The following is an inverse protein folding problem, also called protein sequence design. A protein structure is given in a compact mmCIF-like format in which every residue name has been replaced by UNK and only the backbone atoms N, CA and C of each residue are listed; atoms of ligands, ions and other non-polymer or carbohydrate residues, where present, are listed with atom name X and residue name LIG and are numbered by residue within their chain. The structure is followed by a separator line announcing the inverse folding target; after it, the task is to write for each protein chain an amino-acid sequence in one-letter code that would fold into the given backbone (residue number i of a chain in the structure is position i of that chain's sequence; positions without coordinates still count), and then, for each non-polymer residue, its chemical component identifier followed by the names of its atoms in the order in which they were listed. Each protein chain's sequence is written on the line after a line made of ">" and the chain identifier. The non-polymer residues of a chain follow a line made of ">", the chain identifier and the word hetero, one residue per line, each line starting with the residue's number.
data_IF_327493311988
#
_entry.id   IF_327493311988
#
_cell.length_a   1.000
_cell.length_b   1.000
_cell.length_c   1.000
_cell.angle_alpha   90.00
_cell.angle_beta   90.00
_cell.angle_gamma   90.00
#
_symmetry.space_group_name_H-M   'P 1'
#
loop_
_entity.id
_entity.type
_entity.pdbx_description
1 polymer ?
#
# COMPACT_ATOMS: atom_id res chain seq x y z
N UNK A 1 4.87 -22.07 -8.89
CA UNK A 1 5.26 -21.69 -7.63
C UNK A 1 4.80 -19.77 -7.57
N UNK A 2 4.34 -19.91 -6.09
CA UNK A 2 3.69 -18.56 -5.72
C UNK A 2 4.80 -17.80 -5.06
N UNK A 3 4.36 -16.12 -5.98
CA UNK A 3 5.61 -15.28 -5.64
C UNK A 3 4.93 -14.75 -4.87
N UNK A 4 5.83 -14.15 -3.45
CA UNK A 4 5.52 -13.31 -2.23
C UNK A 4 5.40 -11.61 -2.29
N UNK A 5 4.02 -11.22 -2.47
CA UNK A 5 3.51 -9.76 -2.48
C UNK A 5 3.53 -8.90 -0.57
N UNK A 6 4.32 -8.06 -0.46
CA UNK A 6 4.56 -7.01 0.50
C UNK A 6 3.88 -6.27 0.22
N UNK A 7 3.45 -6.48 1.61
CA UNK A 7 2.04 -5.18 1.49
C UNK A 7 2.12 -4.12 3.05
N UNK A 8 2.07 -2.95 2.77
CA UNK A 8 2.04 -2.32 4.21
C UNK A 8 0.70 -1.28 4.51
N UNK A 9 0.28 -1.45 5.60
CA UNK A 9 -0.64 -0.27 6.12
C UNK A 9 -0.42 0.98 6.79
N UNK A 10 -0.24 2.02 5.97
CA UNK A 10 -0.10 3.01 7.25
C UNK A 10 -0.60 3.08 8.41
N UNK A 11 -2.01 2.56 8.44
CA UNK A 11 -3.38 2.13 9.50
C UNK A 11 -4.05 0.70 9.17
N UNK A 12 -3.95 0.00 9.56
CA UNK A 12 -4.79 -1.23 10.07
C UNK A 12 -5.94 -0.75 10.33
N UNK A 13 -7.24 -0.84 9.32
CA UNK A 13 -8.32 -0.55 9.42
C UNK A 13 -9.22 -0.96 8.96
N UNK A 14 -10.55 -1.37 9.41
CA UNK A 14 -12.06 -2.07 8.12
C UNK A 14 -12.33 -0.84 7.23
N UNK A 15 -11.95 0.63 7.44
CA UNK A 15 -12.03 1.65 6.28
C UNK A 15 -11.21 1.28 4.74
N UNK A 16 -10.20 -0.11 5.23
CA UNK A 16 -9.68 -0.38 3.81
C UNK A 16 -9.75 -1.58 3.75
N UNK A 17 -11.18 -2.12 4.52
CA UNK A 17 -11.66 -3.49 3.67
C UNK A 17 -11.55 -3.65 2.40
N UNK A 18 -11.31 -3.31 1.62
CA UNK A 18 -11.40 -3.78 0.12
C UNK A 18 -9.58 -4.00 -0.20
N UNK A 19 -8.85 -3.76 0.35
CA UNK A 19 -7.19 -4.48 0.40
C UNK A 19 -7.18 -5.42 1.45
N UNK A 20 -7.98 -5.51 2.21
CA UNK A 20 -7.66 -6.71 3.34
C UNK A 20 -8.64 -8.07 2.55
N UNK A 21 -9.87 -7.61 2.18
CA UNK A 21 -10.28 -8.45 1.43
C UNK A 21 -9.63 -9.28 0.00
N UNK A 22 -9.07 -8.01 -0.40
CA UNK A 22 -7.77 -8.52 -2.33
C UNK A 22 -6.90 -9.92 -1.15
N UNK A 23 -6.69 -9.00 0.03
CA UNK A 23 -5.10 -10.34 0.71
C UNK A 23 -6.24 -11.57 0.99
N UNK A 24 -7.49 -11.50 2.18
CA UNK A 24 -8.04 -12.35 2.82
C UNK A 24 -8.83 -13.35 2.06
N UNK A 25 -9.78 -12.88 1.16
CA UNK A 25 -10.79 -13.38 0.08
C UNK A 25 -9.56 -14.27 -0.97
N UNK A 26 -8.65 -14.87 -1.42
CA UNK A 26 -7.85 -15.28 -2.07
C UNK A 26 -7.70 -14.77 -3.36
N UNK A 27 -8.21 -13.62 -4.02
CA UNK A 27 -7.65 -13.25 -4.61
C UNK A 27 -6.53 -13.19 -5.55
N UNK A 28 -5.53 -12.43 -4.88
CA UNK A 28 -4.15 -12.64 -4.98
C UNK A 28 -3.47 -13.84 -5.10
N UNK A 29 -4.12 -15.12 -4.45
CA UNK A 29 -3.58 -16.42 -4.41
C UNK A 29 -4.06 -17.03 -5.99
N UNK A 30 -5.43 -16.47 -6.27
CA UNK A 30 -5.81 -16.77 -7.92
C UNK A 30 -4.85 -16.06 -8.72
N UNK A 31 -4.15 -15.33 -8.75
CA UNK A 31 -3.14 -14.51 -9.24
C UNK A 31 -1.56 -15.05 -8.86
N UNK A 32 -1.76 -16.44 -8.70
CA UNK A 32 -0.47 -16.99 -7.90
C UNK A 32 0.40 -16.18 -7.16
N UNK A 33 -0.04 -14.87 -6.44
CA UNK A 33 0.58 -14.59 -5.22
C UNK A 33 0.63 -14.96 -3.84
N UNK A 34 1.47 -14.49 -3.25
CA UNK A 34 1.09 -15.63 -1.68
C UNK A 34 1.30 -13.62 -0.97
N UNK A 35 0.74 -12.83 -0.08
CA UNK A 35 0.45 -11.93 0.59
C UNK A 35 1.11 -11.71 1.85
N UNK A 36 2.09 -10.97 2.48
CA UNK A 36 2.44 -10.89 3.38
C UNK A 36 1.81 -9.13 3.40
N UNK A 37 1.53 -8.78 4.88
CA UNK A 37 1.36 -7.45 5.21
C UNK A 37 1.85 -7.65 6.76
N UNK A 38 1.90 -5.99 6.88
CA UNK A 38 2.57 -4.89 8.27
C UNK A 38 1.82 -3.86 7.84
N UNK A 39 1.99 -3.03 9.20
CA UNK A 39 1.26 -1.39 9.95
C UNK A 39 2.71 -0.93 10.13
N UNK A 40 2.90 -0.24 9.38
CA UNK A 40 3.89 1.39 9.58
C UNK A 40 4.06 1.55 11.34
N UNK A 41 5.16 1.56 11.79
CA UNK A 41 5.22 2.14 13.20
C UNK A 41 4.46 3.74 13.36
N UNK A 42 3.81 4.32 14.15
CA UNK A 42 3.96 5.33 14.46
C UNK A 42 4.38 6.52 14.06
N UNK A 43 3.66 7.54 13.47
CA UNK A 43 4.81 8.65 12.75
C UNK A 43 5.26 8.18 11.06
N UNK A 44 5.60 6.93 10.66
CA UNK A 44 6.00 6.25 9.15
C UNK A 44 4.81 6.44 8.70
N UNK A 45 5.31 7.26 7.19
CA UNK A 45 4.34 6.36 6.12
C UNK A 45 4.62 5.24 5.42
N UNK A 46 4.36 4.36 4.88
CA UNK A 46 3.76 3.17 4.25
C UNK A 46 4.58 3.43 2.56
N UNK A 47 4.62 4.39 2.58
CA UNK A 47 5.46 5.35 0.92
C UNK A 47 6.93 4.97 1.14
N UNK A 48 7.41 4.63 2.56
CA UNK A 48 8.82 4.55 3.12
C UNK A 48 9.79 3.08 2.80
N UNK A 49 8.68 2.43 2.99
CA UNK A 49 8.81 1.29 2.12
C UNK A 49 8.65 0.48 0.91
N UNK A 50 8.35 1.62 0.27
CA UNK A 50 8.25 1.63 -1.19
C UNK A 50 9.15 2.22 -1.48
N UNK A 51 9.94 3.10 -1.23
CA UNK A 51 11.61 3.45 -1.44
C UNK A 51 12.21 2.78 -1.40
N UNK A 52 12.17 2.28 -0.18
CA UNK A 52 13.75 1.54 0.11
C UNK A 52 12.87 -0.49 -0.33
N UNK A 53 12.26 -0.13 -1.28
CA UNK A 53 12.09 -1.43 -1.64
C UNK A 53 10.94 -2.63 -0.56
N UNK A 54 11.44 -2.00 0.74
CA UNK A 54 10.97 -3.65 1.32
C UNK A 54 9.55 -3.89 1.16
N UNK A 55 8.61 -3.08 0.57
CA UNK A 55 7.00 -3.14 0.27
C UNK A 55 7.01 -2.98 -1.27
N UNK A 56 6.12 -3.52 -1.95
CA UNK A 56 5.86 -3.60 -3.18
C UNK A 56 4.14 -2.80 -2.79
N UNK A 57 3.57 -2.85 -2.30
CA UNK A 57 2.33 -2.10 -2.29
C UNK A 57 1.72 -1.54 -0.66
N UNK A 58 1.53 -0.15 -1.07
CA UNK A 58 1.47 0.45 0.52
C UNK A 58 -0.35 0.87 0.19
N UNK A 59 -0.67 0.74 1.55
CA UNK A 59 -1.81 1.65 1.94
C UNK A 59 -1.78 2.90 2.26
N UNK A 60 -1.42 4.18 1.71
CA UNK A 60 -1.71 5.63 1.89
C UNK A 60 -2.67 6.61 2.05
N UNK A 61 -2.59 7.66 2.24
CA UNK A 61 -3.68 8.94 1.81
C UNK A 61 -3.15 9.60 0.73
N UNK A 62 -3.77 9.64 -0.26
CA UNK A 62 -3.39 10.42 -1.93
C UNK A 62 -2.70 11.83 -1.32
N UNK A 63 -2.80 12.29 0.05
CA UNK A 63 -2.22 14.24 0.11
C UNK A 63 -0.79 13.71 0.70
N UNK A 64 -0.38 12.49 0.82
CA UNK A 64 1.19 12.13 0.80
C UNK A 64 1.95 12.94 -0.70
N UNK A 65 0.85 12.13 -1.76
CA UNK A 65 1.75 13.05 -2.79
C UNK A 65 1.55 14.51 -3.33
N UNK A 66 0.73 15.51 -2.22
CA UNK A 66 0.71 16.75 -2.25
C UNK A 66 1.98 17.72 -2.31
N UNK A 67 2.85 17.58 -1.42
CA UNK A 67 3.69 18.31 -0.88
C UNK A 67 5.04 17.82 -2.39
N UNK A 68 5.09 16.90 -3.09
CA UNK A 68 6.27 17.11 -4.08
C UNK A 68 5.46 17.77 -5.24
N UNK A 69 3.90 17.67 -5.01
CA UNK A 69 3.35 18.29 -6.36
C UNK A 69 3.31 19.46 -6.70
N UNK A 70 2.80 20.44 -5.16
CA UNK A 70 3.31 21.70 -4.93
C UNK A 70 4.54 22.37 -5.13
N UNK A 71 5.42 21.57 -5.39
CA UNK A 71 6.95 22.28 -5.48
C UNK A 71 7.30 21.60 -7.19
N UNK A 72 5.87 21.58 -7.64
CA UNK A 72 6.32 20.87 -9.34
C UNK A 72 6.90 19.78 -9.27
N UNK A 73 7.08 19.12 -8.34
CA UNK A 73 8.12 17.76 -8.54
C UNK A 73 6.71 16.51 -8.83
N UNK A 74 7.69 15.40 -9.22
CA UNK A 74 6.92 14.32 -9.27
C UNK A 74 6.53 13.24 -7.98
N UNK A 75 5.31 12.92 -7.79
CA UNK A 75 5.65 12.43 -6.79
C UNK A 75 5.90 11.13 -6.07
N UNK A 76 6.60 10.50 -5.09
CA UNK A 76 7.40 9.36 -5.13
C UNK A 76 7.03 7.95 -5.54
N UNK A 77 5.89 7.93 -5.63
CA UNK A 77 4.93 6.92 -5.37
C UNK A 77 3.14 7.30 -6.44
N UNK A 78 2.83 6.18 -7.09
CA UNK A 78 1.95 6.71 -7.91
C UNK A 78 0.54 5.87 -6.78
N UNK A 79 -0.69 6.34 -6.68
CA UNK A 79 -2.06 6.06 -6.31
C UNK A 79 -2.64 5.53 -7.43
N UNK A 80 -3.31 4.64 -7.03
CA UNK A 80 -3.56 3.37 -8.27
C UNK A 80 -5.08 2.75 -8.10
N UNK A 81 -5.42 2.90 -6.50
CA UNK A 81 -6.70 2.18 -6.50
C UNK A 81 -7.30 2.77 -5.16
N UNK A 82 -8.38 3.72 -5.79
CA UNK A 82 -9.53 4.18 -4.37
C UNK A 82 -10.02 3.11 -3.25
N UNK A 83 -9.53 2.90 -2.25
CA UNK A 83 -10.27 1.73 -1.28
C UNK A 83 -11.05 2.13 -0.75
N UNK A 84 -11.23 3.76 -0.35
CA UNK A 84 -12.41 4.25 0.72
C UNK A 84 -12.26 5.14 0.19
N UNK A 85 -13.87 5.98 0.17
CA UNK A 85 -14.22 7.52 -0.12
C UNK A 85 -15.24 8.12 1.13
#
# INVERSE_FOLDING_TARGET
>A
MSQDISIEFTRFSAFYSPLIATMAGGFLKEEGLRPRHSVSAPGKSAIAGLLDGSVHVAQSAPSQGFGPLEQGKQPPAVHFAQINE
#
